data_IF_255855401906
#
_entry.id   IF_255855401906
#
_cell.length_a   1.000
_cell.length_b   1.000
_cell.length_c   1.000
_cell.angle_alpha   90.00
_cell.angle_beta   90.00
_cell.angle_gamma   90.00
#
_symmetry.space_group_name_H-M   'P 1'
#
loop_
_entity.id
_entity.type
_entity.pdbx_description
1 polymer ?
#
# COMPACT_ATOMS: atom_id res chain seq x y z
N UNK A 1 1.06 -2.72 9.23
CA UNK A 1 1.91 -3.42 9.62
C UNK A 1 1.95 -4.56 9.18
N UNK A 2 3.16 -5.62 8.99
CA UNK A 2 3.42 -6.61 8.12
C UNK A 2 3.97 -7.88 9.03
N UNK A 3 3.54 -8.93 9.34
CA UNK A 3 4.34 -10.15 9.89
C UNK A 3 4.53 -11.14 9.30
N UNK A 4 5.84 -11.52 9.60
CA UNK A 4 5.98 -13.28 9.28
C UNK A 4 6.75 -13.68 10.47
N UNK A 5 6.00 -14.46 10.59
CA UNK A 5 6.61 -15.52 12.25
C UNK A 5 6.19 -14.31 13.47
N UNK A 6 6.99 -14.08 14.16
CA UNK A 6 7.16 -13.06 15.07
C UNK A 6 8.22 -11.66 14.66
N UNK A 7 8.57 -11.67 13.36
CA UNK A 7 9.14 -10.19 12.93
C UNK A 7 8.01 -9.49 12.41
N UNK A 8 8.01 -8.14 12.73
CA UNK A 8 7.11 -6.89 12.59
C UNK A 8 7.71 -6.22 11.86
N UNK A 9 7.04 -5.59 10.73
CA UNK A 9 7.86 -4.63 10.17
C UNK A 9 6.54 -3.56 10.20
N UNK A 10 7.12 -2.52 10.46
CA UNK A 10 5.70 -0.94 10.44
C UNK A 10 6.00 -0.17 9.29
N UNK A 11 5.40 -0.59 8.15
CA UNK A 11 5.61 0.76 6.89
C UNK A 11 4.61 1.61 6.95
N UNK A 12 4.85 2.73 6.90
CA UNK A 12 4.08 4.15 6.57
C UNK A 12 4.34 4.94 5.30
N UNK A 13 4.02 5.10 3.91
CA UNK A 13 3.64 6.13 3.17
C UNK A 13 3.10 7.54 3.49
N UNK A 14 3.45 8.40 3.33
CA UNK A 14 3.29 9.92 3.13
C UNK A 14 3.38 10.44 1.55
N UNK A 15 2.35 11.46 1.54
CA UNK A 15 2.75 11.99 0.06
C UNK A 15 2.27 13.51 0.50
N UNK A 16 3.01 14.76 -0.19
CA UNK A 16 2.61 16.34 0.04
C UNK A 16 1.25 16.53 -0.38
N UNK A 17 1.00 17.62 -0.10
CA UNK A 17 -0.52 17.77 -0.39
C UNK A 17 -0.15 18.50 -2.03
N UNK A 18 0.82 19.43 -1.86
CA UNK A 18 1.73 20.07 -3.05
C UNK A 18 2.55 19.49 -3.74
N UNK A 19 2.64 19.48 -5.27
CA UNK A 19 3.87 18.98 -6.52
C UNK A 19 4.70 20.00 -5.81
N UNK A 20 6.05 19.35 -5.90
CA UNK A 20 7.20 20.08 -5.85
C UNK A 20 7.82 20.69 -7.37
N UNK A 21 8.26 21.49 -7.57
CA UNK A 21 9.08 21.98 -8.53
C UNK A 21 9.59 20.97 -10.02
N UNK A 22 9.08 20.68 -11.02
CA UNK A 22 9.10 19.89 -12.16
C UNK A 22 10.63 19.74 -11.79
N UNK A 23 10.73 18.21 -12.34
CA UNK A 23 11.93 17.92 -11.99
C UNK A 23 12.45 16.66 -12.72
N UNK A 24 13.45 16.45 -13.26
CA UNK A 24 13.49 14.92 -13.98
C UNK A 24 13.66 13.46 -13.41
N UNK A 25 13.36 13.34 -12.42
CA UNK A 25 13.10 12.48 -10.84
C UNK A 25 11.99 12.20 -10.13
N UNK A 26 11.12 11.27 -9.80
CA UNK A 26 10.42 11.52 -8.95
C UNK A 26 10.88 11.47 -7.74
N UNK A 27 10.37 12.63 -7.02
CA UNK A 27 11.10 12.63 -5.45
C UNK A 27 10.59 11.60 -4.27
N UNK A 28 10.86 10.45 -4.53
CA UNK A 28 11.12 9.75 -3.45
C UNK A 28 11.99 9.53 -2.54
N UNK A 29 11.73 9.34 -1.04
CA UNK A 29 12.88 8.97 0.20
C UNK A 29 12.11 7.61 0.75
N UNK A 30 13.36 6.95 0.84
CA UNK A 30 12.53 5.32 1.55
C UNK A 30 14.19 5.60 2.75
N UNK A 31 13.41 5.48 3.93
CA UNK A 31 14.11 5.22 5.11
C UNK A 31 13.43 4.01 5.52
N UNK A 32 14.74 3.07 5.64
CA UNK A 32 14.24 1.55 6.60
C UNK A 32 15.56 1.71 7.98
N UNK A 33 15.04 1.49 8.99
CA UNK A 33 15.23 1.45 10.34
C UNK A 33 15.21 0.03 11.27
N UNK A 34 16.24 -0.44 11.89
CA UNK A 34 16.28 -1.80 12.61
C UNK A 34 16.39 -0.85 14.00
N UNK A 35 15.21 -1.22 14.63
CA UNK A 35 14.90 -0.82 16.19
C UNK A 35 15.56 -1.78 17.13
N UNK A 36 16.40 -1.35 17.87
CA UNK A 36 17.20 -1.91 18.58
C UNK A 36 16.41 -2.60 19.69
N UNK A 37 15.15 -1.99 20.18
CA UNK A 37 14.26 -2.52 21.08
C UNK A 37 13.48 -3.70 20.35
N UNK A 38 13.37 -3.43 19.04
CA UNK A 38 12.83 -4.54 18.16
C UNK A 38 13.32 -6.44 18.57
N UNK A 39 14.69 -5.76 18.67
CA UNK A 39 15.43 -7.43 19.52
C UNK A 39 15.48 -7.24 21.08
N UNK A 40 14.97 -6.88 21.82
CA UNK A 40 14.99 -6.46 22.76
C UNK A 40 16.39 -5.75 23.44
N UNK A 41 16.98 -5.25 22.49
CA UNK A 41 18.37 -4.43 23.10
C UNK A 41 18.46 -3.13 23.42
N UNK A 42 19.09 -2.56 24.14
CA UNK A 42 19.34 -1.29 24.25
C UNK A 42 20.84 -1.10 23.47
N UNK A 43 20.73 0.25 22.82
CA UNK A 43 22.09 0.89 22.24
C UNK A 43 23.73 0.88 23.38
N UNK A 44 24.44 0.19 22.64
CA UNK A 44 25.62 0.04 23.35
C UNK A 44 26.75 1.16 22.72
N UNK A 45 26.88 1.89 23.75
CA UNK A 45 27.99 3.05 24.01
C UNK A 45 27.91 4.51 24.61
N UNK A 46 28.00 5.39 24.39
CA UNK A 46 28.06 6.99 25.01
C UNK A 46 26.78 7.26 24.46
N UNK A 47 26.03 7.43 23.49
CA UNK A 47 25.01 7.49 22.85
C UNK A 47 24.14 6.56 22.70
N UNK A 48 22.94 6.31 23.87
CA UNK A 48 22.02 5.31 24.04
C UNK A 48 20.36 5.57 23.36
N UNK A 49 20.99 6.25 21.76
CA UNK A 49 19.82 6.24 20.53
C UNK A 49 20.54 5.51 19.31
N UNK A 50 19.38 5.37 18.56
CA UNK A 50 19.78 4.94 16.94
C UNK A 50 20.27 5.97 16.71
N UNK A 51 21.16 5.30 15.24
CA UNK A 51 21.96 6.89 15.07
C UNK A 51 21.75 7.16 13.69
N UNK A 52 22.70 7.06 12.71
CA UNK A 52 22.56 7.48 11.26
C UNK A 52 22.06 5.74 10.79
N UNK A 53 21.63 5.71 9.43
CA UNK A 53 21.49 4.45 8.92
C UNK A 53 22.63 3.68 8.86
N UNK A 54 22.66 1.99 8.63
CA UNK A 54 23.82 1.33 8.78
C UNK A 54 23.90 0.88 7.50
N UNK A 55 25.48 0.64 6.66
CA UNK A 55 25.54 -0.05 5.18
C UNK A 55 24.19 -0.68 4.87
N UNK A 56 23.95 -1.84 5.23
CA UNK A 56 22.82 -2.72 5.87
C UNK A 56 21.24 -2.14 5.84
N UNK A 57 20.79 -1.34 6.12
CA UNK A 57 19.44 -0.58 6.55
C UNK A 57 19.70 0.41 5.13
N UNK A 58 20.72 0.98 4.68
CA UNK A 58 20.69 1.76 3.13
C UNK A 58 20.67 0.84 2.66
N UNK A 59 21.08 -0.45 2.11
CA UNK A 59 20.96 -1.57 1.12
C UNK A 59 19.49 -2.42 1.40
N UNK A 60 18.67 -2.42 2.29
CA UNK A 60 17.19 -2.06 2.59
C UNK A 60 16.35 -1.22 1.73
N UNK A 61 16.76 0.09 2.39
CA UNK A 61 15.90 1.19 1.70
C UNK A 61 16.61 1.20 0.04
N UNK A 62 17.51 0.70 -0.61
CA UNK A 62 17.39 0.28 -2.00
C UNK A 62 16.91 -0.88 -2.32
N UNK A 63 16.31 -2.04 -1.76
CA UNK A 63 15.91 -2.77 -2.06
C UNK A 63 14.16 -2.70 -2.40
N UNK A 64 14.16 -1.36 -1.47
CA UNK A 64 12.54 -1.02 -1.48
C UNK A 64 12.04 -0.14 -2.69
N UNK A 65 13.69 0.70 -2.67
CA UNK A 65 13.18 2.32 -3.90
C UNK A 65 13.26 1.37 -5.42
N UNK A 66 14.05 0.81 -5.56
CA UNK A 66 14.03 0.30 -7.32
C UNK A 66 12.50 -0.54 -7.46
N UNK A 67 12.37 -1.29 -7.22
CA UNK A 67 10.77 -1.91 -7.31
C UNK A 67 9.78 -0.67 -7.51
N UNK A 68 9.31 0.43 -6.36
CA UNK A 68 8.65 1.15 -6.20
C UNK A 68 8.92 2.16 -7.14
N UNK A 69 10.10 2.85 -7.42
CA UNK A 69 10.60 3.97 -8.34
C UNK A 69 10.03 4.05 -9.84
N UNK A 70 9.96 2.66 -10.60
CA UNK A 70 8.93 2.68 -11.73
C UNK A 70 7.80 2.39 -12.01
N UNK A 71 7.36 1.90 -11.14
CA UNK A 71 5.77 1.72 -11.04
C UNK A 71 4.68 2.84 -11.32
N UNK A 72 5.39 4.54 -10.57
CA UNK A 72 5.22 5.73 -10.49
C UNK A 72 4.67 5.98 -11.85
N UNK A 73 3.85 6.93 -11.75
CA UNK A 73 3.34 7.75 -13.28
C UNK A 73 4.41 8.59 -13.69
N UNK A 74 4.40 9.12 -15.11
CA UNK A 74 5.36 10.14 -15.25
C UNK A 74 4.87 11.53 -15.22
N UNK A 75 5.50 12.27 -14.67
CA UNK A 75 5.42 13.60 -14.34
C UNK A 75 4.62 13.73 -12.71
N UNK A 76 4.78 12.67 -12.51
CA UNK A 76 4.35 12.49 -10.46
C UNK A 76 5.31 13.13 -9.87
N UNK A 77 5.06 14.77 -8.88
CA UNK A 77 6.21 15.62 -8.56
C UNK A 77 5.32 15.88 -7.25
N UNK A 78 5.53 14.85 -6.57
CA UNK A 78 4.79 15.15 -5.04
C UNK A 78 5.62 14.04 -4.51
N UNK A 79 6.30 14.96 -3.40
CA UNK A 79 6.73 14.23 -2.95
C UNK A 79 6.81 13.26 -1.78
N UNK A 80 7.64 12.31 -2.03
CA UNK A 80 7.24 10.89 -1.16
C UNK A 80 7.67 9.99 -0.44
N UNK A 81 7.44 9.86 0.83
CA UNK A 81 8.42 9.43 1.68
C UNK A 81 7.67 8.13 2.20
N UNK A 82 8.74 7.12 2.30
CA UNK A 82 8.22 5.83 2.92
C UNK A 82 9.46 5.45 4.21
N UNK A 83 8.51 5.25 5.11
CA UNK A 83 9.28 4.85 6.49
C UNK A 83 9.39 3.16 6.80
N UNK A 84 10.09 3.19 7.00
CA UNK A 84 9.63 1.25 7.37
C UNK A 84 11.05 0.83 8.54
N UNK A 85 10.15 0.60 9.69
CA UNK A 85 10.85 0.16 10.93
C UNK A 85 10.74 -1.52 11.27
N UNK A 86 11.58 -1.85 11.89
CA UNK A 86 11.32 -3.47 12.46
C UNK A 86 10.77 -2.94 13.83
N UNK A 87 9.73 -3.51 14.58
CA UNK A 87 9.16 -3.52 15.61
C UNK A 87 9.28 -4.56 16.30
N UNK A 88 9.39 -5.85 15.76
CA UNK A 88 9.99 -6.92 16.29
C UNK A 88 10.72 -7.59 15.36
N UNK A 89 11.86 -8.45 16.00
CA UNK A 89 12.54 -9.49 15.53
C UNK A 89 12.90 -10.35 16.31
N UNK A 90 12.59 -11.78 15.24
CA UNK A 90 12.60 -13.43 16.00
C UNK A 90 13.64 -13.69 16.12
N UNK A 91 14.87 -13.36 15.39
CA UNK A 91 16.19 -14.30 14.79
C UNK A 91 16.17 -14.83 13.84
N UNK A 92 14.75 -15.04 12.91
CA UNK A 92 14.27 -16.55 12.33
C UNK A 92 14.35 -15.73 10.76
N UNK A 93 13.20 -14.72 10.65
CA UNK A 93 12.85 -14.64 9.69
C UNK A 93 13.40 -13.25 8.85
N UNK A 94 14.16 -13.29 8.35
CA UNK A 94 14.73 -11.90 7.81
C UNK A 94 13.58 -10.93 7.61
N UNK A 95 13.63 -9.47 8.20
CA UNK A 95 12.90 -8.68 7.79
C UNK A 95 13.07 -7.61 6.53
N UNK A 96 14.36 -7.86 5.88
CA UNK A 96 13.97 -6.95 4.10
C UNK A 96 12.90 -7.44 3.55
N UNK A 97 12.74 -8.87 3.47
CA UNK A 97 11.31 -9.12 2.40
C UNK A 97 10.29 -8.74 2.46
N UNK A 98 10.02 -8.55 3.91
CA UNK A 98 9.03 -8.37 4.71
C UNK A 98 8.65 -6.61 4.88
N UNK A 99 9.75 -5.81 4.84
CA UNK A 99 9.91 -4.52 4.67
C UNK A 99 9.55 -3.97 3.28
N UNK A 100 9.68 -5.08 2.04
CA UNK A 100 9.72 -4.90 0.85
C UNK A 100 8.40 -4.67 0.35
N UNK A 101 8.10 -5.91 0.76
CA UNK A 101 6.24 -6.35 1.06
C UNK A 101 5.56 -5.32 1.73
N UNK A 102 5.76 -4.84 2.63
CA UNK A 102 5.32 -4.19 3.45
C UNK A 102 5.18 -2.80 2.96
N UNK A 103 6.07 -2.11 2.43
CA UNK A 103 6.08 -0.52 1.20
C UNK A 103 5.31 -0.90 0.59
N UNK A 104 5.31 -1.84 -0.47
CA UNK A 104 4.11 -2.21 -1.19
C UNK A 104 2.69 -2.09 -1.15
N UNK A 105 2.85 -3.08 0.18
CA UNK A 105 1.35 -2.72 0.45
C UNK A 105 0.82 -1.49 1.06
N UNK A 106 1.60 -0.55 1.82
CA UNK A 106 1.57 0.78 2.24
C UNK A 106 1.75 1.70 1.20
N UNK A 107 1.97 1.43 0.21
CA UNK A 107 1.70 2.20 -1.04
C UNK A 107 0.64 2.24 -1.78
N UNK A 108 -0.05 1.17 -2.25
CA UNK A 108 -0.71 0.29 -2.35
C UNK A 108 -2.65 0.95 -1.85
N UNK A 109 -2.28 0.71 -0.29
CA UNK A 109 -3.26 1.49 0.46
C UNK A 109 -3.33 2.98 0.50
N UNK A 110 -2.51 3.71 0.03
CA UNK A 110 -2.21 4.86 0.36
C UNK A 110 -2.70 5.74 -1.20
N UNK A 111 -2.67 7.35 -0.82
CA UNK A 111 -3.43 8.19 -1.66
C UNK A 111 -2.28 8.26 -3.18
N UNK A 112 -0.95 7.73 -3.50
CA UNK A 112 -0.36 7.83 -3.75
C UNK A 112 -0.46 7.01 -5.34
N UNK A 113 -0.87 7.95 -6.60
CA UNK A 113 -1.76 6.65 -7.08
C UNK A 113 -0.34 5.99 -8.07
N UNK A 114 -0.28 4.76 -7.41
CA UNK A 114 0.60 3.39 -7.54
C UNK A 114 -0.71 2.39 -8.31
N UNK A 115 -0.45 2.11 -9.74
CA UNK A 115 -1.12 0.73 -9.98
C UNK A 115 -1.24 -0.15 -9.30
N UNK A 116 0.20 -0.26 -8.96
CA UNK A 116 0.90 -2.14 -9.18
C UNK A 116 1.29 -2.27 -7.70
N UNK A 117 0.69 -3.02 -6.83
CA UNK A 117 1.07 -3.25 -5.53
C UNK A 117 2.28 -4.40 -5.66
N UNK A 118 3.57 -4.39 -4.90
CA UNK A 118 4.64 -5.39 -5.32
C UNK A 118 4.76 -6.02 -3.95
N UNK A 119 5.16 -7.14 -3.98
CA UNK A 119 6.31 -8.27 -2.96
C UNK A 119 6.97 -8.47 -3.35
N UNK A 120 7.66 -8.38 -2.04
CA UNK A 120 9.32 -9.37 -2.32
C UNK A 120 9.32 -10.40 -1.97
N UNK A 121 10.43 -11.42 -2.04
CA UNK A 121 10.53 -12.47 -1.74
C UNK A 121 11.90 -12.67 -1.67
N UNK A 122 12.49 -13.95 -0.92
CA UNK A 122 14.07 -14.52 -1.24
C UNK A 122 13.77 -15.92 -1.41
N UNK A 123 14.56 -16.11 -2.50
CA UNK A 123 14.71 -17.61 -2.61
C UNK A 123 15.89 -18.01 -2.94
N UNK A 124 16.20 -18.97 -1.97
CA UNK A 124 17.02 -20.14 -1.47
C UNK A 124 17.18 -21.34 -2.47
N UNK A 125 18.48 -21.92 -2.14
CA UNK A 125 18.13 -23.36 -2.70
C UNK A 125 19.39 -24.33 -1.85
N UNK A 126 18.59 -25.43 -1.36
CA UNK A 126 18.75 -26.06 -0.18
C UNK A 126 19.00 -27.81 -0.95
N UNK A 127 19.98 -28.63 -0.72
CA UNK A 127 19.98 -29.63 -1.32
C UNK A 127 19.40 -30.02 -2.78
N UNK A 128 19.59 -28.69 -3.52
CA UNK A 128 19.35 -29.27 -5.35
C UNK A 128 17.66 -28.69 -5.10
N UNK A 129 17.16 -28.06 -3.48
CA UNK A 129 15.51 -27.71 -3.93
C UNK A 129 15.43 -26.34 -3.50
N UNK A 130 14.86 -25.42 -4.53
CA UNK A 130 14.53 -24.41 -4.17
C UNK A 130 13.59 -23.92 -2.60
N UNK A 131 13.69 -22.91 -1.73
CA UNK A 131 12.74 -22.50 -0.65
C UNK A 131 12.72 -21.44 -0.24
N UNK A 132 11.43 -20.96 -0.60
CA UNK A 132 11.08 -19.79 -0.52
C UNK A 132 10.96 -19.02 0.61
N UNK A 133 12.01 -18.01 1.28
CA UNK A 133 11.65 -17.08 2.57
C UNK A 133 12.57 -17.90 3.21
N UNK A 134 13.31 -18.47 2.92
CA UNK A 134 14.33 -19.87 3.70
C UNK A 134 14.48 -19.24 5.07
N UNK A 135 14.64 -19.43 6.44
CA UNK A 135 15.04 -19.07 7.72
C UNK A 135 16.47 -18.40 7.63
N UNK A 136 17.11 -17.69 8.70
CA UNK A 136 18.56 -17.52 8.90
C UNK A 136 19.39 -18.65 8.61
N UNK A 137 18.81 -19.65 9.42
CA UNK A 137 19.95 -21.06 9.62
C UNK A 137 19.67 -21.71 8.41
N UNK A 138 18.17 -21.26 7.64
CA UNK A 138 18.39 -22.59 6.33
C UNK A 138 19.27 -21.64 5.73
N UNK A 139 19.52 -19.81 5.33
CA UNK A 139 20.51 -19.70 4.81
C UNK A 139 21.72 -19.80 4.52
N UNK A 140 22.33 -20.76 5.46
CA UNK A 140 23.94 -20.84 6.21
C UNK A 140 24.27 -22.33 4.79
N UNK A 141 22.95 -23.33 4.74
CA UNK A 141 23.14 -23.83 4.07
C UNK A 141 23.24 -24.18 2.68
N UNK A 142 22.24 -22.76 2.14
CA UNK A 142 21.66 -22.32 0.72
C UNK A 142 22.96 -22.27 -0.23
N UNK A 143 23.29 -22.50 -1.65
CA UNK A 143 23.73 -22.13 -2.65
C UNK A 143 23.18 -21.01 -3.20
N UNK A 144 22.39 -20.25 -3.37
CA UNK A 144 21.28 -19.40 -3.68
C UNK A 144 21.40 -18.49 -2.60
N UNK A 145 21.22 -17.03 -2.94
CA UNK A 145 20.43 -15.81 -1.94
C UNK A 145 20.34 -14.95 -3.26
N UNK A 146 19.06 -15.52 -3.83
CA UNK A 146 17.80 -14.44 -4.56
C UNK A 146 16.96 -13.67 -4.17
N UNK A 147 17.05 -12.36 -3.82
CA UNK A 147 16.30 -11.18 -3.29
C UNK A 147 15.18 -11.13 -4.68
N UNK A 148 14.01 -10.87 -4.64
CA UNK A 148 13.46 -10.44 -5.57
C UNK A 148 12.15 -9.55 -5.10
N UNK A 149 11.72 -8.25 -6.02
CA UNK A 149 10.63 -8.02 -6.00
C UNK A 149 9.92 -7.70 -7.61
N UNK A 150 8.51 -8.23 -7.33
CA UNK A 150 7.77 -8.05 -8.35
C UNK A 150 6.29 -8.10 -8.28
N UNK A 151 5.34 -7.31 -9.37
CA UNK A 151 3.93 -7.74 -9.50
C UNK A 151 3.46 -8.41 -10.27
N UNK A 152 2.26 -9.14 -9.80
CA UNK A 152 1.22 -10.05 -10.63
C UNK A 152 1.63 -10.38 -12.07
N UNK A 153 2.34 -9.10 -12.56
CA UNK A 153 2.63 -9.36 -14.50
C UNK A 153 4.05 -9.54 -14.62
N UNK A 154 4.97 -8.79 -13.85
CA UNK A 154 6.42 -8.87 -13.88
C UNK A 154 7.37 -8.31 -12.46
N UNK A 155 8.43 -9.14 -13.26
CA UNK A 155 9.49 -8.95 -12.07
C UNK A 155 9.57 -7.41 -12.13
N UNK A 156 10.22 -6.81 -11.16
CA UNK A 156 10.88 -5.05 -11.12
C UNK A 156 12.15 -5.31 -10.80
N UNK A 157 12.65 -5.81 -9.61
CA UNK A 157 13.67 -6.27 -9.05
C UNK A 157 14.47 -7.45 -8.33
N UNK A 158 15.66 -7.90 -9.09
CA UNK A 158 16.44 -8.88 -8.97
C UNK A 158 17.98 -8.52 -8.00
N UNK A 159 18.03 -9.04 -7.08
CA UNK A 159 19.30 -8.56 -5.94
C UNK A 159 19.87 -10.01 -5.24
N UNK A 160 21.08 -10.63 -6.09
CA UNK A 160 21.60 -11.95 -5.41
C UNK A 160 23.01 -12.50 -5.63
N UNK A 161 22.98 -13.39 -4.99
CA UNK A 161 24.60 -14.07 -5.03
C UNK A 161 24.20 -15.43 -5.52
N UNK A 162 24.74 -16.66 -5.65
CA UNK A 162 25.13 -18.24 -5.94
C UNK A 162 26.16 -18.56 -6.06
N UNK A 163 26.38 -19.97 -5.79
CA UNK A 163 27.68 -20.86 -5.62
C UNK A 163 27.46 -21.47 -6.32
N UNK A 164 28.04 -20.55 -7.85
CA UNK A 164 28.52 -21.15 -9.72
C UNK A 164 27.33 -21.95 -10.06
N UNK A 165 25.92 -21.91 -9.47
CA UNK A 165 24.57 -22.11 -10.40
C UNK A 165 24.74 -22.26 -12.25
N UNK A 166 24.09 -23.01 -12.50
CA UNK A 166 23.56 -22.79 -13.78
C UNK A 166 22.75 -21.92 -13.90
N UNK A 167 22.81 -21.33 -15.49
CA UNK A 167 21.98 -20.18 -16.20
C UNK A 167 20.24 -20.64 -15.83
N UNK A 168 20.16 -22.30 -16.05
CA UNK A 168 19.39 -22.76 -16.41
C UNK A 168 18.12 -22.83 -14.41
N UNK A 169 19.23 -22.90 -13.43
CA UNK A 169 18.98 -23.30 -12.15
C UNK A 169 18.31 -21.70 -11.31
N UNK A 170 19.16 -20.25 -12.26
CA UNK A 170 18.93 -19.31 -12.21
C UNK A 170 17.71 -18.96 -12.57
N UNK A 171 17.08 -19.52 -13.72
CA UNK A 171 15.67 -19.22 -14.32
C UNK A 171 14.91 -19.54 -13.71
N UNK A 172 15.10 -21.00 -13.63
CA UNK A 172 13.97 -21.35 -12.50
C UNK A 172 13.66 -21.14 -11.33
N UNK A 173 14.76 -20.51 -10.71
CA UNK A 173 14.62 -19.61 -9.23
C UNK A 173 13.82 -18.81 -9.47
N UNK A 174 13.96 -17.61 -11.03
CA UNK A 174 13.29 -16.72 -10.95
C UNK A 174 11.89 -16.15 -11.62
N UNK A 175 11.28 -17.82 -12.28
CA UNK A 175 10.34 -18.16 -12.38
C UNK A 175 9.30 -18.48 -10.91
N UNK A 176 10.39 -19.12 -9.83
CA UNK A 176 9.56 -19.65 -8.37
C UNK A 176 9.32 -18.37 -7.68
N UNK A 177 10.21 -17.33 -8.11
CA UNK A 177 9.90 -16.41 -7.59
C UNK A 177 9.10 -15.36 -7.62
N UNK A 178 9.19 -15.27 -8.93
CA UNK A 178 7.76 -14.71 -9.78
C UNK A 178 6.51 -14.96 -9.36
N UNK A 179 6.21 -16.29 -9.50
CA UNK A 179 5.23 -17.24 -9.12
C UNK A 179 4.41 -16.50 -7.92
N UNK A 180 5.65 -16.60 -6.80
CA UNK A 180 5.07 -16.18 -5.32
C UNK A 180 4.64 -14.78 -5.11
N UNK A 181 5.72 -14.04 -5.78
CA UNK A 181 5.83 -12.65 -5.43
C UNK A 181 5.10 -11.97 -6.46
N UNK A 182 4.46 -12.26 -7.35
CA UNK A 182 3.71 -11.83 -8.52
C UNK A 182 1.94 -12.30 -8.27
N UNK A 183 1.87 -13.46 -8.21
CA UNK A 183 0.52 -14.02 -8.33
C UNK A 183 -0.22 -14.29 -6.96
N UNK A 184 0.97 -15.02 -6.22
CA UNK A 184 0.06 -15.60 -4.54
C UNK A 184 0.31 -14.42 -4.12
N UNK A 185 1.45 -13.82 -3.43
CA UNK A 185 1.29 -12.95 -2.18
C UNK A 185 0.04 -11.81 -2.67
N UNK A 186 0.31 -11.32 -4.10
CA UNK A 186 -0.34 -9.89 -4.68
C UNK A 186 -1.73 -10.40 -4.10
N UNK A 187 -2.22 -11.89 -4.69
CA UNK A 187 -3.39 -12.50 -4.47
C UNK A 187 -3.91 -12.68 -3.12
N UNK A 188 -3.30 -12.69 -2.08
CA UNK A 188 -3.51 -13.27 -0.96
C UNK A 188 -3.68 -11.42 -0.54
N UNK A 189 -3.26 -10.24 -0.70
CA UNK A 189 -2.97 -9.35 0.00
C UNK A 189 -4.36 -8.91 -0.01
N UNK A 190 -4.95 -9.23 -1.13
CA UNK A 190 -6.59 -8.97 -1.62
C UNK A 190 -6.70 -6.99 -1.87
N UNK A 191 -5.33 -6.37 -2.47
CA UNK A 191 -5.32 -5.20 -2.15
C UNK A 191 -6.18 -4.29 -3.16
N UNK A 192 -6.01 -4.97 -4.39
CA UNK A 192 -6.69 -4.62 -5.51
C UNK A 192 -8.46 -4.39 -5.47
N UNK A 193 -8.83 -5.40 -4.16
CA UNK A 193 -10.49 -5.14 -4.30
C UNK A 193 -10.60 -3.88 -3.47
N UNK A 194 -9.03 -3.58 -2.47
CA UNK A 194 -9.47 -2.94 -1.37
C UNK A 194 -9.60 -1.30 -1.76
N UNK A 195 -10.65 -0.44 -1.67
CA UNK A 195 -11.11 0.83 -1.45
C UNK A 195 -10.03 1.65 -1.14
N UNK A 196 -9.02 2.27 -1.56
CA UNK A 196 -7.89 3.32 -1.07
C UNK A 196 -8.64 4.47 -0.20
N UNK A 197 -7.98 4.64 1.01
CA UNK A 197 -8.86 4.82 2.37
C UNK A 197 -9.87 6.57 2.27
N UNK A 198 -9.39 7.33 1.13
CA UNK A 198 -9.67 8.57 0.62
C UNK A 198 -11.47 8.44 -0.38
N UNK A 199 -11.01 7.52 -0.93
CA UNK A 199 -12.26 7.59 -2.30
C UNK A 199 -12.59 6.45 -0.86
N UNK A 200 -13.01 5.83 0.08
CA UNK A 200 -13.44 5.33 1.18
C UNK A 200 -14.14 6.57 2.42
N UNK A 201 -12.80 7.49 2.28
CA UNK A 201 -13.87 8.66 2.86
C UNK A 201 -14.17 9.41 2.27
N UNK A 202 -14.37 9.81 0.97
CA UNK A 202 -15.11 10.72 0.51
C UNK A 202 -16.83 9.81 -0.24
N UNK A 203 -16.51 8.73 -0.37
CA UNK A 203 -17.98 7.82 -0.33
C UNK A 203 -18.69 7.66 0.74
N UNK A 204 -17.95 7.95 2.22
CA UNK A 204 -19.04 8.29 3.17
C UNK A 204 -18.71 9.73 3.51
N UNK A 205 -18.48 10.94 2.93
CA UNK A 205 -18.75 11.88 3.17
C UNK A 205 -19.95 12.43 2.08
N UNK A 206 -19.91 12.14 0.92
CA UNK A 206 -21.13 11.75 0.08
C UNK A 206 -22.36 11.31 0.75
N UNK A 207 -22.09 10.44 1.04
CA UNK A 207 -23.62 9.68 1.78
C UNK A 207 -23.68 10.29 2.83
N UNK A 208 -22.87 10.66 4.21
CA UNK A 208 -23.17 11.55 4.90
C UNK A 208 -23.77 12.83 4.20
N UNK A 209 -23.29 13.68 3.60
CA UNK A 209 -23.89 14.73 3.11
C UNK A 209 -24.90 14.25 2.85
N UNK A 210 -25.59 13.43 1.42
CA UNK A 210 -27.00 12.58 0.71
C UNK A 210 -27.89 12.58 2.53
N UNK A 211 -27.60 11.61 3.38
CA UNK A 211 -28.09 11.18 4.45
C UNK A 211 -29.03 12.63 5.38
N UNK A 212 -27.84 14.18 5.58
CA UNK A 212 -27.93 14.97 5.71
C UNK A 212 -28.79 16.05 5.15
N UNK A 213 -29.08 15.54 3.65
CA UNK A 213 -29.23 16.76 2.95
C UNK A 213 -31.01 16.30 3.43
N UNK A 214 -31.41 14.84 3.31
CA UNK A 214 -32.30 14.32 2.93
C UNK A 214 -33.37 14.74 4.37
N UNK A 215 -32.73 14.68 5.34
CA UNK A 215 -33.10 14.96 6.64
C UNK A 215 -33.30 16.56 6.77
N UNK A 216 -33.22 17.89 5.99
CA UNK A 216 -32.98 18.84 5.65
C UNK A 216 -32.11 19.74 6.74
N UNK A 217 -30.63 19.03 7.06
CA UNK A 217 -29.80 20.08 7.80
C UNK A 217 -29.08 20.66 6.39
N UNK A 218 -28.57 20.22 5.21
CA UNK A 218 -28.25 20.70 4.53
C UNK A 218 -28.57 21.27 3.10
N UNK A 219 -28.61 22.04 2.19
CA UNK A 219 -29.07 22.66 1.22
C UNK A 219 -28.44 21.58 -0.21
N UNK A 220 -28.14 21.47 -1.03
CA UNK A 220 -28.04 21.06 -2.14
C UNK A 220 -27.27 21.98 -3.09
N UNK A 221 -27.23 23.58 -2.65
CA UNK A 221 -26.96 24.55 -3.43
C UNK A 221 -25.65 24.70 -2.44
N UNK A 222 -25.19 24.82 -1.83
CA UNK A 222 -24.12 25.52 -0.78
C UNK A 222 -23.05 24.82 -1.08
N UNK A 223 -22.40 23.44 -1.81
CA UNK A 223 -21.33 22.81 -1.98
C UNK A 223 -20.51 22.74 -2.94
N UNK A 224 -21.01 23.50 -4.02
CA UNK A 224 -19.52 24.09 -5.24
C UNK A 224 -18.68 25.03 -4.69
N UNK A 225 -17.47 24.47 -3.77
CA UNK A 225 -16.20 25.38 -3.85
C UNK A 225 -15.17 24.03 -4.72
N UNK A 226 -14.24 25.12 -5.00
CA UNK A 226 -12.99 24.15 -5.88
C UNK A 226 -12.42 22.64 -5.61
N UNK A 227 -12.71 21.78 -6.19
CA UNK A 227 -12.54 20.43 -6.08
C UNK A 227 -10.77 20.92 -6.88
N UNK A 228 -10.69 20.55 -6.72
CA UNK A 228 -8.80 20.54 -7.58
C UNK A 228 -8.94 19.83 -8.10
N UNK A 229 -9.15 19.46 -9.52
CA UNK A 229 -9.41 18.35 -10.19
C UNK A 229 -8.09 17.34 -10.19
N UNK A 230 -7.63 16.19 -9.62
CA UNK A 230 -6.98 15.43 -9.93
C UNK A 230 -7.59 13.83 -10.30
N UNK A 231 -9.11 13.89 -11.03
CA UNK A 231 -9.30 13.07 -11.34
C UNK A 231 -9.29 12.87 -12.80
N UNK A 232 -8.64 13.73 -13.59
CA UNK A 232 -8.50 14.02 -15.10
C UNK A 232 -7.30 12.90 -15.28
N UNK A 233 -6.61 12.91 -14.70
CA UNK A 233 -5.43 11.60 -15.25
C UNK A 233 -5.57 9.77 -15.43
N UNK A 234 -6.69 9.46 -14.81
CA UNK A 234 -6.79 7.82 -14.40
C UNK A 234 -7.74 7.34 -15.87
N UNK A 235 -8.44 8.24 -16.36
CA UNK A 235 -9.30 7.54 -17.53
C UNK A 235 -8.31 7.71 -18.67
N UNK A 236 -7.69 6.73 -19.08
CA UNK A 236 -8.01 6.03 -20.19
C UNK A 236 -6.69 4.77 -20.06
N UNK A 237 -7.12 3.84 -20.87
CA UNK A 237 -6.70 2.07 -21.19
C UNK A 237 -7.12 1.57 -20.15
N UNK A 238 -8.41 0.74 -19.92
CA UNK A 238 -8.63 -0.42 -19.70
C UNK A 238 -10.41 -0.95 -20.49
N UNK A 239 -9.98 -0.97 -22.27
CA UNK A 239 -10.56 -1.58 -23.02
C UNK A 239 -10.20 -2.92 -23.36
N UNK A 240 -10.23 -4.02 -22.55
CA UNK A 240 -10.23 -5.34 -23.09
C UNK A 240 -11.68 -6.58 -23.40
N UNK A 241 -11.28 -7.09 -24.34
CA UNK A 241 -12.06 -8.03 -25.25
C UNK A 241 -13.22 -8.69 -24.59
N UNK A 242 -14.42 -8.71 -24.91
CA UNK A 242 -15.14 -9.26 -24.35
C UNK A 242 -15.35 -10.62 -25.27
N UNK A 243 -14.81 -11.79 -25.22
CA UNK A 243 -15.24 -13.11 -26.28
C UNK A 243 -16.70 -13.55 -26.05
N UNK A 244 -16.97 -13.51 -27.08
CA UNK A 244 -18.58 -13.65 -26.77
C UNK A 244 -18.67 -15.53 -27.55
N UNK A 245 -19.08 -16.28 -26.65
CA UNK A 245 -19.83 -17.74 -27.22
C UNK A 245 -20.88 -18.16 -26.34
N UNK A 246 -21.85 -18.99 -26.95
CA UNK A 246 -22.70 -19.99 -26.23
C UNK A 246 -24.43 -19.60 -25.74
N UNK A 247 -25.21 -19.96 -26.77
CA UNK A 247 -26.81 -19.64 -26.38
C UNK A 247 -26.85 -21.13 -25.51
N UNK A 248 -28.28 -20.92 -24.84
CA UNK A 248 -29.19 -21.09 -24.16
C UNK A 248 -29.39 -22.48 -23.69
N UNK A 249 -29.72 -22.80 -22.61
CA UNK A 249 -31.14 -23.34 -21.97
C UNK A 249 -32.25 -23.13 -20.92
N UNK A 250 -33.35 -22.68 -21.07
CA UNK A 250 -34.55 -22.83 -20.37
C UNK A 250 -35.14 -23.71 -19.33
N UNK A 251 -34.93 -23.38 -17.95
CA UNK A 251 -35.87 -24.21 -17.63
C UNK A 251 -35.69 -24.25 -15.63
N UNK A 252 -36.93 -23.78 -14.83
CA UNK A 252 -37.26 -23.98 -13.82
C UNK A 252 -36.48 -23.39 -12.49
N UNK A 253 -37.29 -21.74 -12.15
CA UNK A 253 -36.63 -21.54 -10.89
C UNK A 253 -37.25 -22.14 -9.71
N UNK A 254 -36.35 -22.68 -8.96
CA UNK A 254 -36.54 -23.09 -7.47
C UNK A 254 -35.66 -21.82 -6.83
N UNK A 255 -36.46 -21.11 -6.08
CA UNK A 255 -35.59 -19.77 -5.16
C UNK A 255 -35.24 -20.95 -3.98
N UNK A 256 -34.20 -21.14 -3.45
CA UNK A 256 -33.83 -21.58 -2.51
C UNK A 256 -33.26 -20.55 -1.42
N UNK A 257 -33.99 -19.90 -0.99
CA UNK A 257 -33.61 -19.25 0.37
C UNK A 257 -31.86 -19.47 1.09
N UNK A 258 -30.72 -18.39 -0.04
CA UNK A 258 -29.73 -18.56 -0.04
C UNK A 258 -29.28 -17.71 1.27
N UNK A 259 -28.44 -18.19 2.73
CA UNK A 259 -28.66 -17.70 3.88
C UNK A 259 -27.95 -16.12 3.66
N UNK A 260 -28.27 -15.43 3.84
CA UNK A 260 -27.54 -14.13 3.65
C UNK A 260 -26.18 -14.18 4.57
N UNK A 261 -25.34 -14.23 3.37
CA UNK A 261 -23.79 -13.52 3.99
C UNK A 261 -23.83 -12.63 5.06
N UNK A 262 -23.53 -12.54 5.73
CA UNK A 262 -23.18 -11.55 6.54
C UNK A 262 -22.53 -10.04 5.60
N UNK A 263 -23.37 -8.82 6.25
CA UNK A 263 -22.86 -7.83 5.45
C UNK A 263 -21.71 -7.29 6.42
N UNK A 264 -20.91 -7.71 4.99
CA UNK A 264 -19.36 -7.18 5.55
C UNK A 264 -19.44 -5.23 5.86
N UNK A 265 -19.09 -5.10 6.68
CA UNK A 265 -19.79 -3.59 6.78
C UNK A 265 -18.39 -3.13 6.32
N UNK A 266 -18.48 -2.42 4.98
CA UNK A 266 -17.67 -1.83 4.13
C UNK A 266 -16.78 -0.58 5.32
N UNK A 267 -16.99 -0.12 6.04
CA UNK A 267 -16.74 0.90 7.10
C UNK A 267 -16.19 0.36 8.35
N UNK A 268 -15.46 1.19 9.20
CA UNK A 268 -15.56 0.77 10.73
C UNK A 268 -16.29 1.71 11.27
N UNK A 269 -16.62 1.64 12.16
CA UNK A 269 -17.49 2.60 13.51
C UNK A 269 -16.43 3.67 13.44
N UNK A 270 -15.18 3.64 13.79
CA UNK A 270 -14.39 4.91 14.21
C UNK A 270 -13.93 5.70 13.06
N UNK A 271 -14.33 5.05 11.44
CA UNK A 271 -14.04 5.92 9.90
C UNK A 271 -15.91 6.33 10.03
N UNK A 272 -16.63 6.16 10.25
CA UNK A 272 -17.71 7.35 10.42
C UNK A 272 -17.80 7.91 11.24
N UNK A 273 -17.76 7.78 12.60
CA UNK A 273 -17.25 8.62 13.30
C UNK A 273 -16.21 9.80 13.23
N UNK A 274 -15.36 9.54 12.44
CA UNK A 274 -14.48 11.18 12.01
C UNK A 274 -14.87 11.45 11.14
N UNK A 275 -15.36 10.96 10.33
CA UNK A 275 -15.88 11.20 8.94
C UNK A 275 -17.02 12.53 9.54
N UNK A 276 -17.93 12.05 10.23
CA UNK A 276 -19.34 12.61 10.83
C UNK A 276 -18.85 13.97 11.49
N UNK A 277 -17.59 13.89 12.46
CA UNK A 277 -16.97 14.93 13.05
C UNK A 277 -16.40 15.68 12.31
N UNK A 278 -15.86 15.33 10.94
CA UNK A 278 -15.56 16.24 10.18
C UNK A 278 -16.92 17.31 9.82
N UNK A 279 -17.15 16.78 8.88
CA UNK A 279 -18.58 16.56 7.83
C UNK A 279 -18.99 18.22 8.81
N UNK A 280 -19.51 17.83 10.00
CA UNK A 280 -20.09 18.41 11.31
C UNK A 280 -19.45 19.86 11.45
N UNK A 281 -18.19 19.55 11.67
CA UNK A 281 -17.19 20.88 12.09
C UNK A 281 -17.16 21.91 10.86
N UNK A 282 -16.79 21.29 9.93
CA UNK A 282 -16.91 22.21 8.26
C UNK A 282 -18.18 23.44 8.28
N UNK A 283 -19.14 22.53 8.09
CA UNK A 283 -20.41 23.01 7.97
C UNK A 283 -20.85 23.56 9.01
N UNK A 284 -20.89 23.72 10.45
CA UNK A 284 -20.63 24.84 11.59
C UNK A 284 -19.69 25.67 11.63
N UNK A 285 -18.61 25.54 11.08
CA UNK A 285 -17.54 26.92 10.82
C UNK A 285 -17.90 27.56 9.63
N UNK A 286 -18.82 27.15 9.13
CA UNK A 286 -18.96 27.83 7.70
C UNK A 286 -20.48 28.55 8.69
N UNK A 287 -21.53 27.99 9.10
CA UNK A 287 -22.63 28.83 8.74
C UNK A 287 -22.16 29.85 10.36
N UNK A 288 -21.34 29.71 11.20
CA UNK A 288 -20.64 30.58 11.97
C UNK A 288 -20.33 31.67 11.21
N UNK A 289 -19.11 31.78 9.85
CA UNK A 289 -18.89 32.42 9.47
C UNK A 289 -19.85 33.62 8.49
N UNK A 290 -20.97 32.51 8.03
CA UNK A 290 -21.89 33.41 7.18
C UNK A 290 -22.89 34.22 8.02
N UNK A 291 -23.04 33.43 9.16
CA UNK A 291 -23.65 34.38 10.35
C UNK A 291 -23.40 35.60 10.66
N UNK A 292 -22.26 35.16 11.05
CA UNK A 292 -21.19 36.80 11.82
C UNK A 292 -21.47 38.10 10.66
N UNK A 293 -20.81 37.62 9.63
CA UNK A 293 -20.70 38.21 7.62
C UNK A 293 -21.79 39.27 7.87
N UNK A 294 -23.13 37.99 7.92
CA UNK A 294 -24.55 38.79 7.63
C UNK A 294 -25.40 39.75 8.71
N UNK A 295 -24.31 39.70 10.04
CA UNK A 295 -24.87 40.70 11.58
C UNK A 295 -23.69 42.14 10.93
N UNK A 296 -22.70 41.43 10.46
CA UNK A 296 -21.82 42.58 10.25
C UNK A 296 -22.07 43.69 8.75
N UNK A 297 -22.97 43.45 8.32
CA UNK A 297 -23.74 44.16 6.97
C UNK A 297 -24.98 44.59 7.34
N UNK A 298 -25.76 43.69 7.59
CA UNK A 298 -27.00 44.25 8.60
C UNK A 298 -26.84 45.86 9.36
N UNK A 299 -25.65 46.04 9.87
CA UNK A 299 -25.64 46.84 10.85
C UNK A 299 -24.85 48.15 10.73
N UNK A 300 -25.08 48.59 9.30
CA UNK A 300 -24.61 49.25 8.68
C UNK A 300 -25.57 49.97 7.55
#
# INVERSE_FOLDING_TARGET
MVTDGETIVYCSVCMADTPSDPSDFFPMSVHYQERLSAAGRTSGGFFKREGRAKDHEVLVCRLIDRPLRPTMPKGFYYETQILSWVFSYDGIHSPDCVAVTAAGIAMALSEVPNKQTIAGVRIGMINDHFVVNPTTEQMEDSELDLMMAGTDSAILMIEGFCDFLTEEKLLQAVETGQDISGHELVKALQIKEKIPRRKALSALEEKVIMILSEQGYVSKDELSGPIENLADIVEEEDEDEVIEDGEVDEGDVHIKPVSRKPHHQLFSEVDVKLVFKEVSSKYLRRRIVEFATSQFYSGL
#
